data_IF_712562136051
#
_entry.id   IF_712562136051
#
_cell.length_a   1.000
_cell.length_b   1.000
_cell.length_c   1.000
_cell.angle_alpha   90.00
_cell.angle_beta   90.00
_cell.angle_gamma   90.00
#
_symmetry.space_group_name_H-M   'P 1'
#
loop_
_entity.id
_entity.type
_entity.pdbx_description
1 polymer ?
#
# COMPACT_ATOMS: atom_id res chain seq x y z
N UNK A 1 32.35 9.02 9.17
CA UNK A 1 31.10 10.19 9.37
C UNK A 1 30.86 10.64 8.34
N UNK A 2 29.51 10.49 7.63
CA UNK A 2 29.15 11.71 6.70
C UNK A 2 29.05 12.98 6.50
N UNK A 3 29.10 13.73 5.82
CA UNK A 3 29.03 15.26 6.32
C UNK A 3 27.67 15.28 5.74
N UNK A 4 27.60 16.46 6.03
CA UNK A 4 26.00 17.00 5.82
C UNK A 4 24.96 16.60 5.01
N UNK A 5 26.17 17.09 3.63
CA UNK A 5 25.63 17.35 2.05
C UNK A 5 25.41 15.61 1.81
N UNK A 6 26.19 15.03 2.19
CA UNK A 6 26.50 13.43 1.80
C UNK A 6 25.00 12.84 2.61
N UNK A 7 24.88 13.45 3.81
CA UNK A 7 23.83 12.24 4.00
C UNK A 7 22.54 13.51 3.50
N UNK A 8 22.60 13.94 3.60
CA UNK A 8 21.17 14.52 2.57
C UNK A 8 21.31 14.03 0.84
N UNK A 9 22.24 14.23 0.45
CA UNK A 9 22.54 13.52 -1.05
C UNK A 9 21.34 12.26 -0.63
N UNK A 10 22.21 11.22 0.20
CA UNK A 10 21.95 9.62 0.27
C UNK A 10 20.00 9.50 0.75
N UNK A 11 19.66 10.73 1.30
CA UNK A 11 18.73 10.45 1.56
C UNK A 11 17.84 10.60 0.40
N UNK A 12 18.01 11.69 0.15
CA UNK A 12 17.46 12.03 -1.64
C UNK A 12 17.41 10.79 -2.54
N UNK A 13 18.64 10.13 -2.45
CA UNK A 13 18.66 9.01 -3.59
C UNK A 13 17.86 7.92 -3.06
N UNK A 14 17.51 8.01 -1.44
CA UNK A 14 16.90 6.73 -1.02
C UNK A 14 15.15 7.36 -1.47
N UNK A 15 14.58 8.33 -1.04
CA UNK A 15 13.36 8.95 -1.43
C UNK A 15 13.08 8.61 -2.42
N UNK A 16 13.96 8.77 -3.60
CA UNK A 16 14.11 8.63 -5.18
C UNK A 16 13.77 7.06 -5.15
N UNK A 17 14.42 6.34 -4.73
CA UNK A 17 14.25 4.64 -5.13
C UNK A 17 13.36 4.19 -4.31
N UNK A 18 12.53 5.15 -3.31
CA UNK A 18 11.58 3.97 -2.62
C UNK A 18 10.48 4.94 -3.45
N UNK A 19 10.63 5.98 -3.84
CA UNK A 19 9.11 6.62 -4.88
C UNK A 19 8.90 5.69 -6.27
N UNK A 20 10.01 5.54 -6.78
CA UNK A 20 10.11 4.47 -8.07
C UNK A 20 9.68 3.29 -8.02
N UNK A 21 10.06 2.41 -6.58
CA UNK A 21 9.20 1.19 -6.07
C UNK A 21 7.87 1.58 -5.80
N UNK A 22 7.50 2.19 -5.30
CA UNK A 22 5.89 2.82 -4.72
C UNK A 22 5.17 3.02 -6.00
N UNK A 23 5.78 3.81 -7.53
CA UNK A 23 5.09 3.67 -8.99
C UNK A 23 4.96 2.74 -9.20
N UNK A 24 6.13 1.36 -9.11
CA UNK A 24 6.20 0.31 -9.99
C UNK A 24 4.95 -0.43 -9.06
N UNK A 25 4.60 -0.56 -8.07
CA UNK A 25 3.68 -1.41 -7.05
C UNK A 25 2.02 -0.86 -7.96
N UNK A 26 1.98 0.84 -7.64
CA UNK A 26 0.88 1.50 -8.29
C UNK A 26 0.35 0.94 -9.61
N UNK A 27 1.81 0.67 -10.31
CA UNK A 27 1.56 0.50 -11.87
C UNK A 27 0.93 -1.14 -12.02
N UNK A 28 1.35 -2.02 -11.02
CA UNK A 28 0.49 -3.50 -10.97
C UNK A 28 -0.51 -3.49 -10.20
N UNK A 29 -0.93 -2.63 -9.31
CA UNK A 29 -2.34 -2.36 -8.67
C UNK A 29 -3.25 -1.94 -10.05
N UNK A 30 -2.83 -0.86 -10.46
CA UNK A 30 -4.05 -0.43 -11.52
C UNK A 30 -4.13 -1.82 -12.36
N UNK A 31 -2.93 -1.96 -13.06
CA UNK A 31 -3.30 -3.48 -13.98
C UNK A 31 -3.94 -4.44 -13.48
N UNK A 32 -3.83 -4.88 -11.91
CA UNK A 32 -4.66 -5.79 -11.70
C UNK A 32 -5.99 -5.78 -11.35
N UNK A 33 -6.06 -4.19 -11.09
CA UNK A 33 -7.88 -3.28 -10.65
C UNK A 33 -8.31 -3.98 -11.94
N UNK A 34 -7.48 -3.47 -13.23
CA UNK A 34 -8.37 -3.71 -15.02
C UNK A 34 -8.68 -5.06 -15.00
N UNK A 35 -7.66 -5.92 -14.69
CA UNK A 35 -7.86 -7.58 -15.06
C UNK A 35 -9.10 -8.16 -14.28
N UNK A 36 -8.97 -7.20 -13.26
CA UNK A 36 -10.10 -8.31 -12.18
C UNK A 36 -11.70 -7.61 -12.53
N UNK A 37 -11.61 -6.24 -13.47
CA UNK A 37 -12.97 -5.58 -13.36
C UNK A 37 -13.72 -6.05 -14.62
N UNK A 38 -12.93 -6.81 -15.62
CA UNK A 38 -13.02 -7.58 -16.83
C UNK A 38 -13.55 -9.67 -16.21
N UNK A 39 -13.23 -9.92 -14.83
CA UNK A 39 -13.26 -11.25 -14.03
C UNK A 39 -14.03 -10.79 -13.11
N UNK A 40 -15.73 -10.89 -12.67
CA UNK A 40 -15.90 -10.60 -11.42
C UNK A 40 -16.04 -11.83 -10.14
N UNK A 41 -15.41 -12.65 -10.57
CA UNK A 41 -15.34 -14.21 -9.94
C UNK A 41 -14.05 -13.89 -9.33
N UNK A 42 -12.83 -13.45 -10.05
CA UNK A 42 -11.49 -13.28 -9.58
C UNK A 42 -11.52 -11.81 -8.79
N UNK A 43 -12.46 -11.09 -8.63
CA UNK A 43 -12.46 -9.90 -8.18
C UNK A 43 -13.01 -9.95 -6.29
N UNK A 44 -13.80 -11.18 -6.23
CA UNK A 44 -13.94 -12.04 -5.09
C UNK A 44 -13.03 -12.14 -4.07
N UNK A 45 -12.27 -12.78 -4.75
CA UNK A 45 -11.29 -14.02 -4.20
C UNK A 45 -9.86 -12.81 -3.69
N UNK A 46 -10.16 -12.15 -4.51
CA UNK A 46 -8.29 -10.98 -4.63
C UNK A 46 -8.99 -9.99 -3.52
N UNK A 47 -9.95 -9.42 -3.16
CA UNK A 47 -10.25 -8.30 -1.90
C UNK A 47 -10.38 -9.41 -0.75
N UNK A 48 -10.88 -10.41 -0.62
CA UNK A 48 -10.59 -11.32 0.24
C UNK A 48 -9.40 -11.34 1.10
N UNK A 49 -8.61 -12.05 -0.25
CA UNK A 49 -7.15 -12.11 0.28
C UNK A 49 -6.28 -10.73 0.64
N UNK A 50 -6.41 -10.12 -0.26
CA UNK A 50 -5.89 -8.46 -0.09
C UNK A 50 -6.57 -8.03 1.75
N UNK A 51 -7.61 -8.16 2.00
CA UNK A 51 -8.11 -7.66 3.27
C UNK A 51 -7.08 -8.29 4.47
N UNK A 52 -6.93 -9.88 4.17
CA UNK A 52 -6.19 -10.67 4.92
C UNK A 52 -4.91 -10.33 5.49
N UNK A 53 -4.47 -10.34 4.08
CA UNK A 53 -2.61 -9.61 3.56
C UNK A 53 -2.47 -8.08 4.52
N UNK A 54 -3.12 -7.18 4.48
CA UNK A 54 -3.32 -5.97 5.00
C UNK A 54 -3.10 -5.59 6.81
N UNK A 55 -4.06 -7.00 6.88
CA UNK A 55 -3.94 -6.99 8.53
C UNK A 55 -3.38 -8.08 8.87
N UNK A 56 -2.55 -8.89 8.12
CA UNK A 56 -1.57 -9.95 8.50
C UNK A 56 -0.39 -9.12 8.81
N UNK A 57 0.29 -8.38 7.54
CA UNK A 57 1.11 -7.49 8.00
C UNK A 57 1.12 -6.30 9.30
N UNK A 58 -0.09 -5.97 9.39
CA UNK A 58 0.29 -5.37 10.23
C UNK A 58 0.71 -5.40 11.74
N UNK A 59 0.68 -6.92 11.98
CA UNK A 59 1.08 -7.73 13.08
C UNK A 59 2.85 -7.81 13.30
N UNK A 60 3.49 -8.25 11.76
CA UNK A 60 4.57 -8.84 11.61
C UNK A 60 5.53 -7.69 10.93
N UNK A 61 5.64 -6.95 10.58
CA UNK A 61 6.51 -5.84 9.81
C UNK A 61 7.89 -5.00 10.92
N UNK A 62 6.97 -4.31 11.71
CA UNK A 62 7.95 -3.39 12.53
C UNK A 62 8.25 -3.84 13.75
N UNK A 63 8.02 -5.03 14.59
CA UNK A 63 8.20 -5.61 16.24
C UNK A 63 7.55 -4.50 17.09
N UNK A 64 6.27 -3.52 16.54
CA UNK A 64 5.75 -2.59 17.53
C UNK A 64 4.72 -2.40 17.14
N UNK A 65 3.06 -2.09 17.71
CA UNK A 65 1.92 -1.72 16.29
C UNK A 65 2.67 -0.62 16.12
N UNK A 66 1.81 -0.45 14.73
CA UNK A 66 1.44 0.84 14.11
C UNK A 66 0.51 1.90 14.76
N UNK A 67 1.62 3.29 14.70
CA UNK A 67 0.31 4.37 15.39
C UNK A 67 -0.59 4.40 14.99
N UNK A 68 -1.85 5.19 15.46
CA UNK A 68 -3.14 6.04 14.45
C UNK A 68 -2.38 6.50 13.53
N UNK A 69 -1.29 7.36 13.40
CA UNK A 69 -1.03 8.42 12.75
C UNK A 69 -0.63 7.64 11.17
N UNK A 70 0.23 6.07 11.62
CA UNK A 70 0.99 5.84 11.02
C UNK A 70 -0.19 4.59 10.23
N UNK A 71 -1.07 4.38 10.63
CA UNK A 71 -2.37 3.69 9.95
C UNK A 71 -2.78 4.69 9.18
N UNK A 72 -3.44 6.17 9.61
CA UNK A 72 -4.29 6.93 8.42
C UNK A 72 -3.04 7.30 7.28
N UNK A 73 -1.85 7.40 7.91
CA UNK A 73 -1.03 7.78 6.29
C UNK A 73 -1.44 6.34 5.04
N UNK A 74 -1.58 5.33 5.92
CA UNK A 74 -0.86 3.75 4.45
C UNK A 74 -2.69 4.18 4.23
N UNK A 75 -3.79 4.43 5.18
CA UNK A 75 -4.72 4.46 4.59
C UNK A 75 -5.22 5.47 3.32
N UNK A 76 -4.43 6.73 3.58
CA UNK A 76 -4.73 7.75 2.62
C UNK A 76 -3.54 7.63 1.70
N UNK A 77 -2.65 6.51 1.62
CA UNK A 77 -1.72 6.06 0.46
C UNK A 77 -2.42 4.73 0.01
N UNK A 78 -3.14 4.08 0.09
CA UNK A 78 -4.08 2.91 -0.29
C UNK A 78 -5.11 3.72 -1.20
N UNK A 79 -5.93 4.57 -1.09
CA UNK A 79 -7.33 5.13 -1.74
C UNK A 79 -6.27 5.89 -2.73
N UNK A 80 -5.58 6.46 -2.71
CA UNK A 80 -4.62 6.95 -3.96
C UNK A 80 -3.88 6.30 -4.97
N UNK A 81 -4.07 4.51 -4.81
CA UNK A 81 -3.40 3.75 -5.11
C UNK A 81 -4.30 2.71 -6.16
N UNK A 82 -5.28 2.63 -4.88
CA UNK A 82 -6.52 1.53 -5.61
C UNK A 82 -7.65 2.17 -6.29
N UNK A 83 -8.32 2.04 -7.11
CA UNK A 83 -9.36 2.20 -7.57
C UNK A 83 -10.64 2.73 -6.40
N UNK A 84 -11.25 3.35 -6.72
CA UNK A 84 -12.62 4.07 -6.08
C UNK A 84 -13.18 2.61 -5.53
N UNK A 85 -13.59 1.51 -6.57
CA UNK A 85 -15.03 0.64 -6.12
C UNK A 85 -14.19 -0.50 -5.41
N UNK A 86 -12.62 -0.65 -5.45
CA UNK A 86 -12.03 -1.64 -4.97
C UNK A 86 -11.64 -1.13 -3.49
N UNK A 87 -11.43 0.14 -3.82
CA UNK A 87 -11.25 0.71 -2.18
C UNK A 87 -12.06 0.64 -0.98
N UNK A 88 -13.52 1.17 -1.57
CA UNK A 88 -14.60 0.78 -0.74
C UNK A 88 -15.07 -0.12 -0.01
N UNK A 89 -14.78 -1.50 -1.51
CA UNK A 89 -15.26 -2.64 -0.66
C UNK A 89 -14.13 -3.18 0.36
N UNK A 90 -12.97 -2.75 0.06
CA UNK A 90 -11.72 -3.31 1.16
C UNK A 90 -12.56 -2.35 2.60
N UNK A 91 -12.85 -1.16 2.76
CA UNK A 91 -12.71 -0.54 3.83
C UNK A 91 -14.52 -1.19 4.31
N UNK A 92 -15.43 -1.40 3.85
CA UNK A 92 -16.58 -2.09 3.89
C UNK A 92 -16.13 -3.14 4.65
N UNK A 93 -14.71 -4.45 4.35
CA UNK A 93 -14.78 -5.28 5.11
C UNK A 93 -13.75 -5.38 6.27
N UNK A 94 -13.38 -4.34 6.76
CA UNK A 94 -12.89 -4.28 7.57
C UNK A 94 -13.76 -4.25 8.89
N UNK A 95 -13.09 -5.40 9.87
CA UNK A 95 -13.74 -5.44 11.67
C UNK A 95 -13.96 -4.40 12.29
N UNK A 96 -14.96 -4.14 12.99
CA UNK A 96 -14.89 -3.02 14.08
C UNK A 96 -14.26 -3.42 15.21
#
# INVERSE_FOLDING_TARGET
MLTLAQTVEKLAETLMKTYVEIEALRTVVIGLSTVLHDTPELQAAFVDSMSGAIEGNLVHGLGSPMTEDMLKIRDQWLSKLMADPIWQKIQANKPA
#
